data_IF_606681673467
#
_entry.id   IF_606681673467
#
_cell.length_a   1.000
_cell.length_b   1.000
_cell.length_c   1.000
_cell.angle_alpha   90.00
_cell.angle_beta   90.00
_cell.angle_gamma   90.00
#
_symmetry.space_group_name_H-M   'P 1'
#
loop_
_entity.id
_entity.type
_entity.pdbx_description
1 polymer ?
#
# COMPACT_ATOMS: atom_id res chain seq x y z
N UNK A 1 9.02 13.93 -20.11
CA UNK A 1 8.84 12.66 -19.75
C UNK A 1 9.06 11.58 -19.91
N UNK A 2 9.02 10.64 -20.20
CA UNK A 2 8.45 9.39 -20.94
C UNK A 2 8.56 8.11 -19.81
N UNK A 3 8.06 7.50 -19.94
CA UNK A 3 7.25 6.41 -18.88
C UNK A 3 7.11 5.04 -19.78
N UNK A 4 7.57 3.60 -19.16
CA UNK A 4 7.25 2.52 -19.70
C UNK A 4 6.96 1.43 -18.94
N UNK A 5 6.99 0.49 -18.88
CA UNK A 5 5.97 -0.66 -18.02
C UNK A 5 7.03 -2.02 -18.07
N UNK A 6 7.35 -2.41 -16.88
CA UNK A 6 7.98 -3.92 -16.53
C UNK A 6 7.09 -4.84 -17.21
N UNK A 7 7.45 -6.11 -17.63
CA UNK A 7 6.94 -7.76 -17.77
C UNK A 7 5.85 -7.68 -17.30
N UNK A 8 5.88 -7.54 -15.88
CA UNK A 8 4.69 -7.90 -15.05
C UNK A 8 3.37 -6.44 -14.89
N UNK A 9 3.81 -5.51 -15.55
CA UNK A 9 2.90 -4.24 -15.85
C UNK A 9 3.57 -3.25 -14.77
N UNK A 10 4.53 -3.42 -13.47
CA UNK A 10 4.61 -2.06 -13.34
C UNK A 10 5.51 -0.93 -13.86
N UNK A 11 4.59 0.20 -13.48
CA UNK A 11 5.29 1.49 -14.16
C UNK A 11 6.07 2.34 -13.77
N UNK A 12 6.80 2.54 -14.36
CA UNK A 12 8.48 3.57 -14.68
C UNK A 12 9.26 4.46 -15.29
N UNK A 13 9.34 5.29 -15.04
CA UNK A 13 10.28 6.24 -15.37
C UNK A 13 11.39 5.77 -16.54
N UNK A 14 11.14 6.07 -17.77
CA UNK A 14 11.93 6.05 -18.47
C UNK A 14 13.00 6.74 -19.24
N UNK A 15 12.75 7.99 -18.75
CA UNK A 15 13.60 9.11 -18.79
C UNK A 15 14.03 9.51 -17.48
N UNK A 16 16.22 9.51 -18.14
CA UNK A 16 16.90 9.15 -16.82
C UNK A 16 16.80 10.69 -16.00
N UNK A 17 16.44 9.93 -14.72
CA UNK A 17 16.58 11.12 -13.64
C UNK A 17 17.59 10.98 -13.04
N UNK A 18 18.42 12.15 -12.23
CA UNK A 18 19.21 12.50 -11.57
C UNK A 18 18.84 13.27 -10.56
N UNK A 19 18.70 12.16 -9.37
CA UNK A 19 19.09 10.98 -8.94
C UNK A 19 18.19 10.19 -9.48
N UNK A 20 18.09 9.08 -9.32
CA UNK A 20 17.35 7.81 -10.01
C UNK A 20 15.95 8.31 -9.30
N UNK A 21 14.39 8.12 -9.61
CA UNK A 21 13.08 8.32 -9.43
C UNK A 21 12.25 7.06 -8.99
N UNK A 22 11.72 6.54 -8.34
CA UNK A 22 10.55 5.43 -8.46
C UNK A 22 9.38 6.44 -8.15
N UNK A 23 8.36 5.18 -8.47
CA UNK A 23 7.29 5.90 -8.54
C UNK A 23 6.32 4.52 -7.94
N UNK A 24 4.94 4.80 -7.52
CA UNK A 24 4.21 3.90 -7.68
C UNK A 24 2.38 4.43 -7.27
N UNK A 25 1.31 4.22 -8.09
CA UNK A 25 0.31 4.91 -8.16
C UNK A 25 -1.03 3.51 -7.68
N UNK A 26 -1.55 3.76 -6.99
CA UNK A 26 -2.75 3.18 -6.50
C UNK A 26 -4.16 3.85 -6.76
N UNK A 27 -5.32 3.76 -6.51
CA UNK A 27 -6.83 4.24 -6.66
C UNK A 27 -7.57 3.36 -5.94
N UNK A 28 -8.78 3.89 -5.04
CA UNK A 28 -9.94 3.00 -4.77
C UNK A 28 -11.27 4.48 -4.71
N UNK A 29 -12.22 3.55 -4.80
CA UNK A 29 -13.27 4.92 -4.58
C UNK A 29 -13.03 6.22 -5.40
N UNK A 30 -13.09 7.17 -4.64
CA UNK A 30 -12.97 8.40 -4.87
C UNK A 30 -11.35 9.03 -4.89
N UNK A 31 -10.37 8.34 -4.35
CA UNK A 31 -8.92 8.40 -4.45
C UNK A 31 -8.32 7.77 -5.06
N UNK A 32 -7.22 9.19 -5.71
CA UNK A 32 -5.98 8.27 -6.52
C UNK A 32 -4.97 8.47 -5.46
N UNK A 33 -3.50 8.04 -4.32
CA UNK A 33 -2.59 7.78 -4.19
C UNK A 33 -1.07 7.61 -4.81
N UNK A 34 -0.42 8.32 -4.68
CA UNK A 34 1.08 7.95 -5.78
C UNK A 34 2.14 8.11 -4.49
N UNK A 35 3.05 7.23 -4.30
CA UNK A 35 4.08 7.54 -3.73
C UNK A 35 5.43 7.63 -4.64
N UNK A 36 6.35 8.33 -4.36
CA UNK A 36 7.81 8.87 -4.73
C UNK A 36 8.69 8.48 -4.14
N UNK A 37 10.32 7.65 -4.73
CA UNK A 37 11.23 7.92 -3.67
C UNK A 37 12.24 7.73 -4.49
N UNK A 38 13.69 7.93 -3.66
CA UNK A 38 14.92 7.54 -4.35
C UNK A 38 15.07 6.44 -5.24
N UNK A 39 15.31 5.99 -6.06
CA UNK A 39 15.30 4.82 -6.67
C UNK A 39 16.49 4.29 -6.51
N UNK A 40 16.67 3.22 -5.47
CA UNK A 40 17.94 2.35 -4.97
C UNK A 40 18.07 0.85 -5.26
N UNK A 41 17.42 0.11 -5.22
CA UNK A 41 17.36 -1.16 -6.01
C UNK A 41 16.40 -2.00 -6.76
N UNK A 42 16.66 -2.55 -7.80
CA UNK A 42 15.41 -3.42 -8.84
C UNK A 42 15.23 -2.42 -10.15
N UNK A 43 16.21 -1.72 -10.75
CA UNK A 43 16.06 -1.03 -11.99
C UNK A 43 15.04 -1.88 -12.67
N UNK A 44 14.41 -1.34 -13.80
CA UNK A 44 14.25 -0.24 -13.77
C UNK A 44 12.93 0.62 -13.25
N UNK A 45 12.52 0.00 -12.51
CA UNK A 45 11.02 0.55 -11.60
C UNK A 45 11.52 0.65 -10.21
N UNK A 46 12.73 0.22 -9.84
CA UNK A 46 12.57 0.09 -8.18
C UNK A 46 11.55 -0.28 -7.30
N UNK A 47 12.56 -0.49 -5.98
CA UNK A 47 11.12 -0.70 -5.27
C UNK A 47 10.76 0.23 -4.13
N UNK A 48 9.47 0.60 -4.52
CA UNK A 48 8.41 1.74 -4.37
C UNK A 48 6.65 1.06 -4.46
N UNK A 49 6.43 0.94 -3.66
CA UNK A 49 4.61 0.35 -3.62
C UNK A 49 3.71 1.36 -2.55
N UNK A 50 2.55 1.76 -2.80
CA UNK A 50 1.15 2.18 -2.00
C UNK A 50 0.22 1.56 -2.24
N UNK A 51 -0.36 1.57 -1.64
CA UNK A 51 -1.87 0.57 -2.10
C UNK A 51 -2.87 1.61 -0.95
N UNK A 52 -4.34 1.94 -1.66
CA UNK A 52 -5.06 2.48 -0.35
C UNK A 52 -6.44 1.61 -0.58
N UNK A 53 -7.32 1.64 0.26
CA UNK A 53 -8.23 0.82 0.18
C UNK A 53 -9.33 1.54 1.24
N UNK A 54 -10.50 1.80 0.57
CA UNK A 54 -11.51 1.76 1.80
C UNK A 54 -12.41 1.21 2.39
N UNK A 55 -12.20 1.54 3.93
CA UNK A 55 -12.59 0.35 4.64
C UNK A 55 -14.41 0.39 4.88
N UNK A 56 -15.01 -0.48 4.00
CA UNK A 56 -15.90 -1.17 4.18
C UNK A 56 -16.12 -2.59 3.66
N UNK A 57 -17.22 -3.12 3.88
CA UNK A 57 -17.68 -4.16 3.27
C UNK A 57 -18.24 -4.10 2.08
N UNK A 58 -18.30 -4.56 0.99
CA UNK A 58 -18.92 -4.26 -0.77
C UNK A 58 -20.19 -5.35 -0.23
N UNK A 59 -20.87 -4.34 -0.67
CA UNK A 59 -22.30 -4.76 -1.38
C UNK A 59 -23.39 -4.52 -0.16
N UNK A 60 -24.27 -6.10 -0.03
CA UNK A 60 -24.92 -6.25 0.72
C UNK A 60 -24.31 -7.56 1.95
N UNK A 61 -23.25 -7.30 1.88
CA UNK A 61 -22.24 -8.91 2.57
C UNK A 61 -22.07 -8.47 4.07
N UNK A 62 -22.05 -9.62 5.05
CA UNK A 62 -21.65 -9.56 5.91
C UNK A 62 -20.09 -9.94 6.26
N UNK A 63 -19.72 -9.12 7.30
CA UNK A 63 -18.44 -9.57 8.02
C UNK A 63 -17.61 -10.66 7.39
N UNK A 64 -18.11 -11.73 7.87
CA UNK A 64 -18.12 -13.59 8.00
C UNK A 64 -17.87 -14.48 6.64
N UNK A 65 -18.69 -13.79 5.52
CA UNK A 65 -19.23 -13.95 4.30
C UNK A 65 -17.72 -13.24 3.58
N UNK A 66 -17.45 -12.28 3.63
CA UNK A 66 -16.44 -11.37 2.77
C UNK A 66 -15.03 -11.75 3.49
N UNK A 67 -14.83 -11.93 4.56
CA UNK A 67 -13.56 -12.68 5.11
C UNK A 67 -13.63 -14.46 4.87
N UNK A 68 -14.52 -15.09 4.59
CA UNK A 68 -14.58 -16.24 4.08
C UNK A 68 -14.34 -16.18 2.51
N UNK A 69 -14.49 -15.37 1.49
CA UNK A 69 -14.18 -14.94 -0.04
C UNK A 69 -13.08 -15.29 0.04
N UNK A 70 -12.50 -14.26 0.61
CA UNK A 70 -11.08 -13.82 1.21
C UNK A 70 -9.73 -15.03 1.52
N UNK A 71 -10.46 -15.51 2.49
CA UNK A 71 -9.80 -16.32 3.34
C UNK A 71 -8.52 -17.04 3.23
N UNK A 72 -8.62 -17.66 1.73
CA UNK A 72 -7.64 -18.05 1.19
C UNK A 72 -6.10 -17.49 0.55
N UNK A 73 -6.32 -16.20 0.67
CA UNK A 73 -5.14 -14.99 0.54
C UNK A 73 -4.37 -14.37 2.36
N UNK A 74 -5.32 -15.55 3.59
CA UNK A 74 -4.67 -15.11 4.66
C UNK A 74 -4.01 -16.35 4.88
N UNK A 75 -3.36 -15.71 6.43
CA UNK A 75 -2.61 -16.46 6.98
C UNK A 75 -2.94 -17.25 8.38
N UNK A 76 -2.39 -18.24 8.77
CA UNK A 76 -3.16 -18.57 9.94
C UNK A 76 -3.11 -17.64 11.17
N UNK A 77 -2.13 -16.95 11.55
CA UNK A 77 -2.19 -15.30 12.31
C UNK A 77 -3.01 -14.42 12.29
N UNK A 78 -3.67 -14.38 10.85
CA UNK A 78 -4.25 -13.16 10.28
C UNK A 78 -6.08 -13.77 10.58
N UNK A 79 -6.06 -15.25 10.35
CA UNK A 79 -7.34 -15.50 10.91
C UNK A 79 -7.79 -15.55 12.10
N UNK A 80 -6.40 -15.73 12.90
CA UNK A 80 -7.11 -15.79 14.34
C UNK A 80 -7.04 -14.75 14.96
N UNK A 81 -6.35 -13.39 14.07
CA UNK A 81 -6.45 -11.89 14.65
C UNK A 81 -7.94 -11.37 14.39
N UNK A 82 -8.79 -11.69 13.11
CA UNK A 82 -10.22 -11.71 12.66
C UNK A 82 -10.98 -12.49 13.42
N UNK A 83 -10.74 -13.42 14.14
CA UNK A 83 -11.43 -13.70 14.73
C UNK A 83 -11.64 -13.68 16.32
N UNK A 84 -10.75 -12.29 17.13
CA UNK A 84 -10.34 -12.05 17.86
C UNK A 84 -11.87 -11.51 18.73
N UNK A 85 -11.88 -11.53 20.28
CA UNK A 85 -13.51 -10.65 20.64
C UNK A 85 -13.53 -9.41 21.09
N UNK A 86 -13.51 -8.68 19.78
CA UNK A 86 -13.94 -7.16 19.18
C UNK A 86 -14.99 -6.93 18.69
N UNK A 87 -15.07 -5.37 18.41
CA UNK A 87 -15.89 -5.21 17.44
C UNK A 87 -15.96 -5.47 15.84
N UNK A 88 -16.90 -5.60 15.59
CA UNK A 88 -16.61 -6.07 13.92
C UNK A 88 -15.75 -4.37 13.20
N UNK A 89 -16.34 -3.55 13.13
CA UNK A 89 -15.84 -2.42 12.94
C UNK A 89 -14.18 -2.79 13.06
N UNK A 90 -13.58 -3.05 14.20
CA UNK A 90 -12.24 -2.91 14.44
C UNK A 90 -11.52 -4.23 13.80
N UNK A 91 -12.19 -5.19 13.71
CA UNK A 91 -11.73 -6.43 12.64
C UNK A 91 -12.01 -6.24 11.30
N UNK A 92 -12.81 -5.53 10.83
CA UNK A 92 -12.79 -4.87 9.41
C UNK A 92 -11.45 -3.82 9.11
N UNK A 93 -11.30 -2.83 10.16
CA UNK A 93 -10.07 -2.15 10.14
C UNK A 93 -8.47 -3.21 9.67
N UNK A 94 -8.60 -4.31 11.36
CA UNK A 94 -7.47 -5.47 10.74
C UNK A 94 -7.60 -6.01 9.29
N UNK A 95 -8.41 -6.10 9.02
CA UNK A 95 -8.46 -7.15 7.76
C UNK A 95 -8.03 -6.19 6.65
N UNK A 96 -8.03 -4.99 6.63
CA UNK A 96 -7.78 -4.07 5.71
C UNK A 96 -6.12 -3.65 5.76
N UNK A 97 -6.11 -3.55 6.95
CA UNK A 97 -4.80 -3.41 7.42
C UNK A 97 -3.41 -3.77 6.93
N UNK A 98 -4.07 -5.64 7.17
CA UNK A 98 -2.87 -6.99 6.14
C UNK A 98 -3.56 -6.61 4.77
N UNK A 99 -4.74 -6.57 4.01
CA UNK A 99 -5.18 -6.15 3.06
C UNK A 99 -3.99 -5.17 2.08
N UNK A 100 -4.45 -4.07 2.31
CA UNK A 100 -3.65 -2.67 2.21
C UNK A 100 -1.77 -3.15 2.12
N UNK A 101 -1.25 -3.54 3.74
CA UNK A 101 0.21 -3.72 3.22
C UNK A 101 0.56 -5.19 2.35
N UNK A 102 -0.07 -6.20 2.11
CA UNK A 102 0.60 -7.27 1.57
C UNK A 102 0.40 -6.55 -0.29
N UNK A 103 -0.70 -5.82 -0.55
CA UNK A 103 -0.88 -4.86 -1.99
C UNK A 103 0.81 -4.21 -2.04
N UNK A 104 0.16 -3.40 -1.07
CA UNK A 104 1.36 -2.48 -1.39
C UNK A 104 2.87 -3.24 -1.04
N UNK A 105 3.33 -3.56 -0.53
CA UNK A 105 4.42 -4.66 -0.68
C UNK A 105 4.51 -5.40 -1.76
N UNK A 106 3.33 -6.00 -2.79
CA UNK A 106 3.51 -6.94 -3.60
C UNK A 106 3.99 -5.93 -4.94
N UNK A 107 2.98 -4.61 -4.67
CA UNK A 107 3.27 -3.30 -5.65
C UNK A 107 4.68 -2.99 -6.09
N UNK A 108 5.46 -2.83 -4.51
CA UNK A 108 6.55 -2.69 -4.42
C UNK A 108 7.57 -3.51 -4.85
N UNK A 109 7.60 -5.05 -5.09
CA UNK A 109 8.33 -5.91 -5.60
C UNK A 109 7.94 -5.84 -7.46
N UNK A 110 6.63 -5.51 -7.56
CA UNK A 110 6.28 -5.38 -9.39
C UNK A 110 6.33 -6.69 -9.52
N UNK A 111 5.41 -8.27 -8.89
CA UNK A 111 5.60 -8.79 -9.33
C UNK A 111 4.17 -9.48 -9.93
N UNK A 112 3.20 -8.60 -10.01
CA UNK A 112 2.10 -8.61 -10.41
C UNK A 112 1.34 -9.29 -9.95
N UNK A 113 -0.14 -9.55 -10.05
CA UNK A 113 -1.31 -10.28 -9.42
C UNK A 113 -1.19 -11.96 -9.27
N UNK A 114 0.02 -12.51 -9.86
CA UNK A 114 -0.01 -14.09 -9.53
C UNK A 114 0.45 -14.19 -7.82
N UNK A 115 1.29 -13.36 -7.00
CA UNK A 115 1.92 -13.12 -5.91
C UNK A 115 0.70 -13.77 -4.91
N UNK A 116 1.43 -15.18 -3.92
CA UNK A 116 0.53 -15.78 -3.05
C UNK A 116 0.90 -14.74 -1.93
N UNK A 117 -0.65 -14.68 -1.55
CA UNK A 117 -0.42 -13.57 -0.60
C UNK A 117 -0.14 -14.17 0.97
N UNK A 118 -0.13 -15.68 0.96
CA UNK A 118 -0.37 -16.18 2.09
C UNK A 118 1.53 -16.26 2.82
N UNK A 119 2.07 -15.83 1.71
CA UNK A 119 3.67 -15.74 1.94
C UNK A 119 4.17 -14.33 2.91
N UNK A 120 3.02 -13.72 2.34
CA UNK A 120 3.29 -12.51 3.55
C UNK A 120 2.12 -12.70 4.93
N UNK A 121 2.88 -12.53 5.73
CA UNK A 121 2.06 -12.41 7.15
C UNK A 121 2.34 -11.13 7.87
N UNK A 122 1.06 -10.68 8.17
CA UNK A 122 1.52 -9.31 9.30
C UNK A 122 0.57 -9.38 10.22
N UNK A 123 1.18 -8.95 11.56
CA UNK A 123 0.39 -8.87 12.86
C UNK A 123 0.76 -7.72 12.71
N UNK A 124 -0.88 -7.14 13.02
CA UNK A 124 -1.26 -6.11 12.86
C UNK A 124 -1.50 -5.12 14.41
N UNK A 125 -1.11 -6.26 15.12
CA UNK A 125 -0.97 -5.35 16.62
C UNK A 125 0.49 -5.31 17.25
N UNK A 126 0.88 -6.46 16.66
CA UNK A 126 2.84 -6.38 16.78
C UNK A 126 3.68 -5.18 15.90
N UNK A 127 2.72 -5.04 14.70
CA UNK A 127 3.11 -4.17 13.43
C UNK A 127 4.58 -4.68 12.98
N UNK A 128 4.48 -6.11 13.23
CA UNK A 128 5.20 -6.89 12.29
C UNK A 128 4.89 -7.43 11.36
N UNK A 129 5.85 -7.53 10.23
CA UNK A 129 5.89 -8.94 8.47
C UNK A 129 6.41 -9.65 8.38
N UNK A 130 6.37 -10.96 8.05
CA UNK A 130 6.97 -11.97 7.51
C UNK A 130 6.71 -12.14 6.19
N UNK A 131 7.80 -12.75 5.48
CA UNK A 131 7.71 -12.98 4.27
C UNK A 131 8.35 -14.61 4.30
N UNK A 132 7.75 -15.31 4.13
CA UNK A 132 8.16 -17.04 4.34
C UNK A 132 8.59 -17.20 5.56
N UNK A 133 8.36 -16.61 6.52
CA UNK A 133 8.41 -17.08 8.18
C UNK A 133 9.80 -16.18 8.14
N UNK A 134 10.19 -15.19 7.61
CA UNK A 134 11.48 -14.59 8.05
C UNK A 134 10.91 -12.48 7.66
N UNK A 135 11.95 -11.70 8.83
CA UNK A 135 11.54 -10.34 8.56
C UNK A 135 11.92 -9.91 6.85
N UNK A 136 11.52 -8.90 6.01
CA UNK A 136 12.13 -8.38 5.02
C UNK A 136 13.07 -7.03 5.45
N UNK A 137 13.98 -7.59 5.33
CA UNK A 137 15.58 -6.43 5.73
C UNK A 137 15.55 -5.59 4.77
N UNK A 138 15.48 -3.89 5.65
CA UNK A 138 15.89 -3.17 4.65
C UNK A 138 14.30 -2.64 4.06
N UNK A 139 13.14 -2.97 4.27
CA UNK A 139 11.93 -2.19 4.16
C UNK A 139 11.28 -1.46 5.18
N UNK A 140 10.52 -0.57 4.78
CA UNK A 140 10.23 0.77 5.35
C UNK A 140 8.62 0.43 5.35
N UNK A 141 7.31 0.40 6.30
CA UNK A 141 5.55 -0.13 5.51
C UNK A 141 5.21 1.55 7.01
N UNK A 142 4.78 2.30 5.85
CA UNK A 142 4.62 3.59 6.49
C UNK A 142 3.12 3.61 6.13
N UNK A 143 1.78 3.32 7.42
CA UNK A 143 0.89 3.12 7.68
C UNK A 143 -0.15 4.51 7.98
N UNK A 144 -0.97 4.70 7.36
CA UNK A 144 -1.49 6.09 7.43
C UNK A 144 -3.32 5.60 7.00
N UNK A 145 -4.33 6.49 8.00
CA UNK A 145 -5.26 6.93 7.21
C UNK A 145 -5.61 8.12 6.59
N UNK A 146 -6.67 8.31 5.87
CA UNK A 146 -7.35 9.27 4.94
C UNK A 146 -8.60 9.15 4.95
N UNK A 147 -9.12 10.44 5.77
CA UNK A 147 -10.82 10.94 5.53
C UNK A 147 -11.12 11.69 4.35
N UNK A 148 -12.26 11.12 3.66
CA UNK A 148 -13.11 11.67 2.75
C UNK A 148 -14.51 12.12 2.96
N UNK A 149 -15.20 12.67 3.65
CA UNK A 149 -16.12 12.82 3.99
C UNK A 149 -16.24 11.84 5.09
N UNK A 150 -17.14 11.01 5.19
CA UNK A 150 -17.37 10.09 5.57
C UNK A 150 -17.17 8.66 5.76
N UNK A 151 -15.85 8.75 4.74
CA UNK A 151 -15.08 7.81 4.15
C UNK A 151 -13.87 7.56 4.89
N UNK A 152 -13.47 6.32 5.20
CA UNK A 152 -12.06 6.30 5.39
C UNK A 152 -11.43 5.13 5.01
N UNK A 153 -10.30 5.44 4.69
CA UNK A 153 -9.14 4.88 4.08
C UNK A 153 -7.87 4.44 4.41
N UNK A 154 -7.69 3.20 4.13
CA UNK A 154 -6.11 3.00 5.03
C UNK A 154 -5.04 2.54 3.95
N UNK A 155 -4.52 3.59 4.27
CA UNK A 155 -3.12 3.54 3.17
C UNK A 155 -1.73 3.13 3.81
N UNK A 156 -1.04 2.30 2.39
CA UNK A 156 0.60 1.94 3.15
C UNK A 156 1.26 2.42 2.07
N UNK A 157 2.26 2.67 2.12
CA UNK A 157 4.09 2.65 1.61
C UNK A 157 4.83 2.06 2.33
N UNK A 158 5.01 1.20 0.83
CA UNK A 158 6.24 -0.18 1.21
C UNK A 158 7.31 0.66 0.28
N UNK A 159 8.25 0.82 1.01
CA UNK A 159 10.06 1.16 0.61
C UNK A 159 11.23 0.79 0.60
N UNK A 160 11.79 0.41 -0.08
CA UNK A 160 12.92 -0.52 0.32
C UNK A 160 14.04 0.91 0.62
N UNK A 161 14.49 0.72 2.03
CA UNK A 161 15.44 2.11 1.97
C UNK A 161 16.95 1.43 2.15
N UNK A 162 17.50 0.08 1.82
CA UNK A 162 19.01 -0.48 2.02
C UNK A 162 19.02 -1.15 3.48
N UNK A 163 20.31 -0.91 3.90
CA UNK A 163 20.79 -2.30 4.80
C UNK A 163 20.16 -1.59 6.42
N UNK A 164 18.74 -1.85 6.53
CA UNK A 164 18.05 -1.08 7.99
C UNK A 164 17.44 -2.47 8.39
N UNK A 165 17.23 -2.45 9.31
CA UNK A 165 15.65 -3.40 10.09
C UNK A 165 14.48 -2.85 9.36
N UNK A 166 13.59 -4.03 9.25
CA UNK A 166 12.47 -3.53 9.24
C UNK A 166 11.55 -2.90 9.65
N UNK A 167 10.60 -1.64 9.20
CA UNK A 167 10.04 -0.87 10.83
C UNK A 167 8.20 -0.67 9.60
N UNK A 168 7.69 -1.17 10.73
CA UNK A 168 6.02 -0.64 10.16
C UNK A 168 5.31 0.44 11.27
N UNK A 169 5.35 1.72 10.56
CA UNK A 169 5.19 3.15 11.12
C UNK A 169 3.57 2.54 11.09
N UNK A 170 2.80 3.61 11.98
CA UNK A 170 1.63 4.09 11.88
C UNK A 170 1.76 5.28 12.50
N UNK A 171 1.29 5.93 11.24
CA UNK A 171 1.41 7.60 11.24
C UNK A 171 0.14 8.28 12.00
N UNK A 172 -0.30 8.41 12.97
CA UNK A 172 -1.41 8.90 13.34
C UNK A 172 -1.83 10.67 13.19
N UNK A 173 -0.73 11.47 12.80
CA UNK A 173 -0.88 13.04 12.47
C UNK A 173 -0.43 12.46 10.98
N UNK A 174 -1.35 13.34 9.85
CA UNK A 174 -0.47 14.05 8.85
C UNK A 174 0.57 14.49 8.17
N UNK A 175 1.67 13.39 8.05
CA UNK A 175 3.00 13.48 8.10
C UNK A 175 3.56 14.42 7.31
N UNK A 176 4.03 15.36 7.93
CA UNK A 176 4.94 16.60 6.63
C UNK A 176 5.05 16.10 4.90
N UNK A 177 5.77 14.64 4.67
CA UNK A 177 5.82 14.24 3.46
C UNK A 177 4.51 14.29 2.50
N UNK A 178 3.01 14.01 3.56
CA UNK A 178 1.94 13.90 3.29
C UNK A 178 1.35 14.82 2.55
N UNK A 179 0.80 14.69 1.19
CA UNK A 179 -0.13 15.86 0.81
C UNK A 179 -1.01 15.49 0.11
N UNK A 180 -2.31 16.15 0.37
CA UNK A 180 -3.72 16.03 0.01
C UNK A 180 -4.04 16.72 -1.11
N UNK A 181 -4.44 17.09 -2.01
CA UNK A 181 -5.05 18.07 -3.01
C UNK A 181 -6.91 17.45 -3.60
N UNK A 182 -7.40 18.39 -3.44
CA UNK A 182 -8.92 18.43 -4.26
C UNK A 182 -8.25 17.95 -5.85
N UNK A 183 -9.36 17.14 -6.45
CA UNK A 183 -9.04 16.61 -7.77
C UNK A 183 -8.97 17.81 -8.41
N UNK A 184 -9.59 18.56 -8.66
CA UNK A 184 -9.87 19.96 -9.54
C UNK A 184 -8.59 20.38 -9.59
N UNK A 185 -8.16 21.32 -8.22
CA UNK A 185 -7.20 21.88 -7.37
C UNK A 185 -5.92 21.06 -8.22
N UNK A 186 -5.82 19.69 -8.05
CA UNK A 186 -4.49 19.18 -8.14
C UNK A 186 -4.50 19.23 -10.07
N UNK A 187 -5.31 18.85 -10.73
CA UNK A 187 -5.24 19.21 -11.93
C UNK A 187 -5.10 20.43 -12.59
N UNK A 188 -5.74 21.17 -12.43
CA UNK A 188 -5.45 22.88 -12.78
C UNK A 188 -3.85 23.13 -12.98
N UNK A 189 -3.30 22.79 -11.01
CA UNK A 189 -1.97 23.31 -10.51
C UNK A 189 -0.92 22.65 -11.86
N UNK A 190 -1.39 20.68 -12.17
CA UNK A 190 -0.20 20.62 -12.91
C UNK A 190 -0.37 21.07 -14.30
N UNK A 191 -1.66 21.37 -15.13
CA UNK A 191 -1.60 21.95 -16.29
C UNK A 191 -1.04 22.84 -16.54
N UNK A 192 -1.23 23.69 -15.09
CA UNK A 192 -0.57 25.23 -15.49
C UNK A 192 1.09 25.08 -15.36
N UNK A 193 1.74 23.93 -14.45
CA UNK A 193 2.68 23.91 -14.63
C UNK A 193 3.60 23.21 -15.93
N UNK A 194 2.78 22.26 -16.55
CA UNK A 194 3.20 21.76 -17.87
C UNK A 194 3.07 23.32 -19.24
N UNK A 195 2.24 24.31 -19.18
CA UNK A 195 2.30 25.35 -20.23
C UNK A 195 3.48 26.24 -20.05
N UNK A 196 4.12 25.95 -19.17
CA UNK A 196 5.22 27.08 -18.57
C UNK A 196 6.40 25.81 -19.05
#
# INVERSE_FOLDING_TARGET
MKFATTPEGKPYIKSQTNPPLAYNITHDNNLVAMAFAPGIINQPAYNVGIDVMKVRIPGRETFDSFVHTVGDQLTTLEHVQLKAVIPETEKLKRFFWMWTLKEAYTKALGIGLGFDFRRIEFDVVARRICVDGKEPEGWQFNMFNVQDGEDLYQCVVAEYVGDTKTEVTYNVHNPEWFKVYGAVQFTEMAVGLLKT
#
